data_IF_621674090256
#
_entry.id   IF_621674090256
#
_cell.length_a   1.000
_cell.length_b   1.000
_cell.length_c   1.000
_cell.angle_alpha   90.00
_cell.angle_beta   90.00
_cell.angle_gamma   90.00
#
_symmetry.space_group_name_H-M   'P 1'
#
loop_
_entity.id
_entity.type
_entity.pdbx_description
1 polymer ?
#
# COMPACT_ATOMS: atom_id res chain seq x y z
N UNK A 1 -8.65 -40.08 -51.64
CA UNK A 1 -7.40 -38.89 -51.65
C UNK A 1 -7.56 -37.48 -51.39
N UNK A 2 -8.40 -37.03 -52.70
CA UNK A 2 -8.77 -35.81 -53.10
C UNK A 2 -9.69 -35.14 -51.65
N UNK A 3 -10.84 -36.01 -51.21
CA UNK A 3 -11.75 -35.74 -50.37
C UNK A 3 -10.62 -35.24 -48.63
N UNK A 4 -10.01 -35.70 -48.66
CA UNK A 4 -9.56 -35.68 -47.24
C UNK A 4 -8.43 -34.59 -47.25
N UNK A 5 -8.10 -33.97 -48.36
CA UNK A 5 -7.13 -32.82 -48.40
C UNK A 5 -7.94 -31.38 -48.34
N UNK A 6 -9.22 -32.01 -48.62
CA UNK A 6 -10.38 -30.79 -48.91
C UNK A 6 -10.68 -30.39 -47.33
N UNK A 7 -11.09 -31.58 -46.66
CA UNK A 7 -11.35 -31.20 -45.36
C UNK A 7 -10.16 -30.96 -44.20
N UNK A 8 -8.77 -31.48 -44.53
CA UNK A 8 -7.88 -30.64 -44.19
C UNK A 8 -7.61 -28.94 -44.00
N UNK A 9 -7.81 -28.45 -45.21
CA UNK A 9 -7.93 -27.17 -45.43
C UNK A 9 -8.83 -26.40 -44.96
N UNK A 10 -10.75 -27.08 -44.84
CA UNK A 10 -11.27 -26.37 -44.29
C UNK A 10 -11.11 -26.50 -42.78
N UNK A 11 -10.31 -27.24 -42.36
CA UNK A 11 -9.99 -27.52 -41.22
C UNK A 11 -9.12 -26.29 -40.36
N UNK A 12 -8.04 -25.97 -41.62
CA UNK A 12 -6.87 -24.98 -41.51
C UNK A 12 -7.43 -23.97 -41.28
N UNK A 13 -8.46 -23.41 -42.27
CA UNK A 13 -9.19 -22.58 -42.65
C UNK A 13 -10.26 -21.64 -41.38
N UNK A 14 -10.67 -22.74 -40.73
CA UNK A 14 -11.29 -23.05 -39.39
C UNK A 14 -10.39 -22.43 -38.37
N UNK A 15 -9.03 -23.12 -37.88
CA UNK A 15 -8.47 -22.95 -37.52
C UNK A 15 -7.82 -21.45 -37.42
N UNK A 16 -7.35 -21.16 -38.56
CA UNK A 16 -7.07 -19.51 -38.91
C UNK A 16 -8.29 -18.88 -38.83
N UNK A 17 -9.16 -18.95 -38.47
CA UNK A 17 -10.44 -17.96 -38.72
C UNK A 17 -10.50 -17.77 -36.72
N UNK A 18 -10.05 -19.37 -36.33
CA UNK A 18 -10.22 -18.92 -34.52
C UNK A 18 -8.86 -18.29 -33.77
N UNK A 19 -7.90 -18.48 -34.85
CA UNK A 19 -6.72 -17.40 -34.32
C UNK A 19 -7.08 -15.76 -34.38
N UNK A 20 -7.49 -15.50 -35.38
CA UNK A 20 -8.14 -14.31 -35.53
C UNK A 20 -9.23 -13.69 -34.84
N UNK A 21 -9.49 -14.88 -34.45
CA UNK A 21 -11.05 -14.22 -33.39
C UNK A 21 -10.54 -14.17 -32.05
N UNK A 22 -9.09 -14.52 -31.65
CA UNK A 22 -8.17 -14.15 -29.91
C UNK A 22 -7.94 -12.61 -30.47
N UNK A 23 -9.27 -11.52 -30.55
CA UNK A 23 -8.16 -10.33 -30.20
C UNK A 23 -7.30 -10.23 -28.74
N UNK A 24 -6.59 -10.02 -28.69
CA UNK A 24 -5.52 -9.80 -27.54
C UNK A 24 -6.38 -8.63 -26.82
N UNK A 25 -7.33 -8.75 -26.22
CA UNK A 25 -7.62 -8.22 -25.06
C UNK A 25 -6.82 -7.15 -24.13
N UNK A 26 -7.09 -5.66 -24.91
CA UNK A 26 -5.94 -4.82 -24.35
C UNK A 26 -6.61 -4.41 -23.22
N UNK A 27 -5.74 -4.20 -22.36
CA UNK A 27 -6.33 -3.98 -20.87
C UNK A 27 -6.73 -2.23 -21.21
N UNK A 28 -6.14 -1.26 -22.27
CA UNK A 28 -6.64 0.34 -21.86
C UNK A 28 -8.18 0.13 -23.22
N UNK A 29 -8.38 -0.58 -23.78
CA UNK A 29 -9.49 -0.63 -24.31
C UNK A 29 -10.36 -1.08 -23.28
N UNK A 30 -10.39 -1.88 -22.75
CA UNK A 30 -11.23 -2.47 -21.54
C UNK A 30 -11.08 -0.69 -20.29
N UNK A 31 -10.14 -0.84 -20.04
CA UNK A 31 -10.69 0.65 -19.04
C UNK A 31 -11.61 1.32 -19.65
N UNK A 32 -11.47 1.84 -20.78
CA UNK A 32 -12.51 2.92 -21.84
C UNK A 32 -13.95 2.07 -22.04
N UNK A 33 -14.24 1.05 -21.57
CA UNK A 33 -15.12 0.75 -21.68
C UNK A 33 -16.30 0.35 -20.08
N UNK A 34 -15.16 1.04 -19.22
CA UNK A 34 -15.93 0.45 -17.69
C UNK A 34 -16.44 1.85 -16.60
N UNK A 35 -16.27 2.73 -17.89
CA UNK A 35 -17.10 4.21 -17.85
C UNK A 35 -16.65 4.74 -16.70
N UNK A 36 -17.49 5.64 -16.16
CA UNK A 36 -16.64 6.63 -14.84
C UNK A 36 -16.36 5.98 -13.83
N UNK A 37 -16.34 4.96 -13.22
CA UNK A 37 -16.15 4.03 -12.39
C UNK A 37 -14.69 3.79 -12.43
N UNK A 38 -14.12 3.53 -13.68
CA UNK A 38 -12.98 3.58 -14.00
C UNK A 38 -11.69 4.40 -13.56
N UNK A 39 -12.27 5.55 -13.85
CA UNK A 39 -11.97 6.67 -13.60
C UNK A 39 -11.51 7.32 -12.11
N UNK A 40 -12.23 6.69 -10.97
CA UNK A 40 -12.39 6.89 -9.67
C UNK A 40 -11.09 5.70 -9.38
N UNK A 41 -11.57 4.74 -9.83
CA UNK A 41 -10.27 3.31 -9.17
C UNK A 41 -9.08 4.04 -9.86
N UNK A 42 -8.62 4.58 -10.85
CA UNK A 42 -7.50 5.08 -11.80
C UNK A 42 -7.07 6.57 -10.37
N UNK A 43 -7.80 7.32 -10.14
CA UNK A 43 -7.45 7.96 -9.14
C UNK A 43 -6.93 7.76 -7.81
N UNK A 44 -8.18 6.57 -7.09
CA UNK A 44 -7.47 5.39 -6.30
C UNK A 44 -6.45 5.00 -6.51
N UNK A 45 -5.66 4.35 -7.36
CA UNK A 45 -4.41 3.33 -7.43
C UNK A 45 -3.33 4.49 -7.56
N UNK A 46 -3.68 5.84 -8.49
CA UNK A 46 -2.46 6.56 -8.43
C UNK A 46 -2.24 7.24 -7.31
N UNK A 47 -3.35 7.65 -6.07
CA UNK A 47 -3.09 8.06 -4.63
C UNK A 47 -2.67 6.83 -3.84
N UNK A 48 -3.20 6.11 -4.42
CA UNK A 48 -2.27 4.31 -3.51
C UNK A 48 -0.82 4.11 -4.06
N UNK A 49 -0.44 4.25 -5.34
CA UNK A 49 0.89 4.83 -5.45
C UNK A 49 1.73 5.42 -4.74
N UNK A 50 1.20 7.14 -5.36
CA UNK A 50 1.77 8.32 -4.22
C UNK A 50 2.07 8.07 -2.65
N UNK A 51 1.14 7.40 -1.90
CA UNK A 51 1.45 7.21 -0.37
C UNK A 51 1.75 5.83 -0.05
N UNK A 52 2.20 4.85 -1.34
CA UNK A 52 3.24 3.72 -1.07
C UNK A 52 5.01 4.19 -1.07
N UNK A 53 4.87 5.35 -2.12
CA UNK A 53 6.49 5.74 -2.41
C UNK A 53 6.28 6.61 -1.26
N UNK A 54 5.82 7.74 -1.21
CA UNK A 54 6.11 8.56 0.01
C UNK A 54 6.33 7.83 0.97
N UNK A 55 5.81 6.67 1.74
CA UNK A 55 5.72 6.26 2.69
C UNK A 55 6.94 5.33 2.94
N UNK A 56 7.39 4.78 1.94
CA UNK A 56 8.79 4.04 1.86
C UNK A 56 9.67 4.76 2.01
N UNK A 57 9.80 5.86 1.39
CA UNK A 57 11.04 6.44 1.41
C UNK A 57 11.05 7.05 3.16
N UNK A 58 10.41 7.66 3.69
CA UNK A 58 9.87 7.65 4.95
C UNK A 58 10.67 6.95 5.97
N UNK A 59 10.24 5.65 5.48
CA UNK A 59 10.67 4.52 6.63
C UNK A 59 11.98 4.17 6.28
N UNK A 60 12.48 4.00 5.51
CA UNK A 60 13.94 3.64 4.78
C UNK A 60 14.87 4.60 5.75
N UNK A 61 14.13 5.98 5.38
CA UNK A 61 15.11 7.47 6.61
C UNK A 61 15.12 6.97 7.44
N UNK A 62 14.25 6.52 8.59
CA UNK A 62 13.64 6.39 9.97
C UNK A 62 14.83 5.05 10.17
N UNK A 63 14.71 4.10 9.23
CA UNK A 63 15.52 2.88 9.13
C UNK A 63 17.28 3.42 9.56
N UNK A 64 17.58 4.25 8.59
CA UNK A 64 19.04 4.45 8.54
C UNK A 64 19.60 5.32 9.70
N UNK A 65 19.92 4.66 10.66
CA UNK A 65 20.63 4.72 11.86
C UNK A 65 22.34 4.32 11.50
N UNK A 66 23.44 4.89 12.20
CA UNK A 66 24.45 4.65 12.35
C UNK A 66 24.61 3.55 13.13
N UNK A 67 25.20 2.45 12.96
CA UNK A 67 26.00 1.91 14.12
C UNK A 67 26.61 2.15 15.04
N UNK A 68 27.35 3.04 15.18
CA UNK A 68 28.02 3.75 16.37
C UNK A 68 27.80 4.57 17.03
N UNK A 69 26.15 4.61 16.58
CA UNK A 69 25.45 6.17 17.18
C UNK A 69 25.10 6.10 18.98
N UNK A 70 24.79 4.64 19.31
CA UNK A 70 24.65 4.27 20.47
C UNK A 70 26.10 3.72 21.14
N UNK A 71 26.89 3.44 20.63
CA UNK A 71 28.24 3.40 21.32
C UNK A 71 28.93 4.78 21.72
N UNK A 72 28.51 5.61 20.69
CA UNK A 72 28.70 7.41 20.96
C UNK A 72 28.03 8.04 22.13
N UNK A 73 26.70 7.72 22.05
CA UNK A 73 25.97 8.49 23.53
C UNK A 73 26.70 8.21 24.58
N UNK A 74 27.01 6.42 24.43
CA UNK A 74 27.10 5.67 25.68
C UNK A 74 28.76 6.42 26.57
N UNK A 75 29.80 6.60 25.29
CA UNK A 75 30.74 7.49 25.77
C UNK A 75 30.68 8.86 26.45
N UNK A 76 29.72 9.44 25.63
CA UNK A 76 29.07 11.18 26.29
C UNK A 76 28.70 10.79 27.61
N UNK A 77 27.53 9.51 27.59
CA UNK A 77 27.36 9.63 29.20
C UNK A 77 28.47 9.55 30.06
N UNK A 78 28.91 8.86 30.05
CA UNK A 78 30.16 7.79 31.13
C UNK A 78 31.33 9.47 31.32
N UNK A 79 31.46 10.19 29.91
CA UNK A 79 32.19 11.28 30.15
C UNK A 79 31.58 12.27 30.95
N UNK A 80 30.56 12.36 31.36
CA UNK A 80 29.71 13.78 31.64
C UNK A 80 29.49 14.71 30.90
N UNK A 81 29.26 14.51 29.47
CA UNK A 81 29.32 15.31 28.01
C UNK A 81 27.97 15.15 28.05
N UNK A 82 27.16 15.55 29.01
CA UNK A 82 25.12 15.44 28.33
C UNK A 82 25.19 16.65 27.29
N UNK A 83 25.74 17.48 27.05
CA UNK A 83 25.58 18.53 25.78
C UNK A 83 26.14 17.88 24.14
N UNK A 84 27.12 17.20 24.29
CA UNK A 84 27.57 16.31 23.10
C UNK A 84 26.60 15.46 22.90
N UNK A 85 26.14 14.83 23.90
CA UNK A 85 25.10 13.46 23.80
C UNK A 85 23.49 13.78 23.00
N UNK A 86 23.04 15.41 23.53
CA UNK A 86 22.21 15.88 23.16
C UNK A 86 22.20 16.43 21.58
N UNK A 87 24.05 17.26 21.21
CA UNK A 87 24.20 17.93 19.85
C UNK A 87 23.94 16.68 19.08
N UNK A 88 24.55 15.10 19.26
CA UNK A 88 24.53 14.05 18.93
C UNK A 88 22.79 13.83 18.09
N UNK A 89 21.77 13.86 19.36
CA UNK A 89 20.80 13.34 19.04
C UNK A 89 19.97 14.48 17.73
N UNK A 90 19.91 15.41 18.40
CA UNK A 90 19.89 16.62 16.93
C UNK A 90 20.40 16.58 15.66
N UNK A 91 21.86 15.65 15.29
CA UNK A 91 22.78 16.06 14.29
C UNK A 91 21.89 14.66 13.47
N UNK A 92 21.42 13.58 14.13
CA UNK A 92 21.13 12.31 13.79
C UNK A 92 19.74 11.96 13.42
N UNK A 93 18.80 13.38 14.10
CA UNK A 93 17.19 13.38 13.36
C UNK A 93 16.91 12.36 12.84
N UNK A 94 16.43 11.10 13.71
CA UNK A 94 16.14 10.09 13.59
C UNK A 94 14.94 9.36 14.85
N UNK A 95 13.95 8.28 14.56
CA UNK A 95 13.08 8.25 15.48
C UNK A 95 13.86 7.58 17.00
N UNK A 96 14.51 7.27 16.92
CA UNK A 96 15.78 6.38 17.89
C UNK A 96 16.23 7.64 18.73
N UNK A 97 16.57 8.73 18.01
CA UNK A 97 17.60 9.81 18.31
C UNK A 97 16.57 10.62 19.20
N UNK A 98 15.78 11.01 19.01
CA UNK A 98 14.35 11.67 19.64
C UNK A 98 14.18 11.12 21.08
N UNK A 99 13.71 9.68 20.77
CA UNK A 99 13.77 8.39 21.68
C UNK A 99 14.82 8.90 23.60
N UNK A 100 15.88 8.83 22.88
CA UNK A 100 17.86 8.96 23.37
C UNK A 100 17.47 10.28 23.75
N UNK A 101 17.74 11.01 23.12
CA UNK A 101 17.03 12.87 23.86
C UNK A 101 15.95 12.94 24.75
N UNK A 102 15.28 12.68 24.61
CA UNK A 102 14.42 12.52 25.51
C UNK A 102 14.51 12.24 26.87
N UNK A 103 15.12 11.12 26.78
CA UNK A 103 15.71 9.90 27.82
C UNK A 103 17.02 10.94 28.69
N UNK A 104 17.80 11.55 28.01
CA UNK A 104 18.81 12.30 28.29
C UNK A 104 18.43 13.35 29.08
N UNK A 105 17.55 14.29 28.73
CA UNK A 105 17.07 15.37 29.60
C UNK A 105 16.36 14.90 30.90
N UNK A 106 15.72 13.37 30.87
CA UNK A 106 14.99 13.38 32.01
C UNK A 106 16.49 12.62 33.21
N UNK A 107 17.58 12.53 32.83
CA UNK A 107 18.36 11.90 33.59
C UNK A 107 18.30 12.45 35.18
N UNK A 108 18.64 11.52 36.44
CA UNK A 108 18.80 11.85 37.68
C UNK A 108 17.52 12.05 38.35
N UNK A 109 16.35 11.58 37.40
CA UNK A 109 14.77 11.50 37.76
C UNK A 109 14.63 10.05 38.22
N UNK A 110 13.33 9.48 38.67
CA UNK A 110 13.38 8.15 39.18
C UNK A 110 13.31 7.17 37.29
N UNK A 111 14.11 6.52 37.46
CA UNK A 111 14.23 5.50 36.38
C UNK A 111 12.82 5.42 35.74
N UNK A 112 11.98 5.10 36.44
CA UNK A 112 10.49 5.15 35.56
C UNK A 112 9.83 5.93 34.65
N UNK A 113 10.39 7.21 35.77
CA UNK A 113 9.52 8.40 34.66
C UNK A 113 10.68 8.32 33.65
N UNK A 114 11.79 8.23 33.49
CA UNK A 114 12.78 8.29 31.87
C UNK A 114 11.94 7.20 31.02
N UNK A 115 11.95 6.32 31.54
CA UNK A 115 11.89 4.89 30.33
C UNK A 115 10.03 5.72 29.73
N UNK A 116 9.18 5.78 30.70
CA UNK A 116 7.98 6.20 29.97
C UNK A 116 8.18 7.96 29.41
N UNK A 117 9.23 8.53 29.57
CA UNK A 117 9.30 9.55 28.78
C UNK A 117 9.56 9.00 27.64
N UNK A 118 10.78 8.15 27.37
CA UNK A 118 11.40 7.22 26.27
C UNK A 118 10.48 7.15 25.43
N UNK A 119 9.44 5.92 25.94
CA UNK A 119 8.10 5.31 25.72
C UNK A 119 7.07 6.00 24.76
N UNK A 120 6.88 6.84 25.73
CA UNK A 120 5.76 8.16 25.17
C UNK A 120 6.10 9.05 23.61
N UNK A 121 7.63 8.91 23.30
CA UNK A 121 8.11 10.11 22.17
C UNK A 121 8.62 8.61 21.39
N UNK A 122 8.58 7.40 21.27
CA UNK A 122 8.79 6.45 20.66
C UNK A 122 7.15 6.11 20.10
N UNK A 123 6.10 6.12 20.81
CA UNK A 123 5.01 5.87 20.00
C UNK A 123 4.75 7.40 19.18
N UNK A 124 5.17 8.24 19.46
CA UNK A 124 4.74 9.88 18.86
C UNK A 124 5.54 8.98 17.69
N UNK A 125 6.42 8.66 17.58
CA UNK A 125 7.31 8.61 16.23
C UNK A 125 6.91 7.38 15.41
N UNK A 126 6.44 6.43 15.79
CA UNK A 126 5.94 5.42 15.37
C UNK A 126 4.55 6.05 14.67
N UNK A 127 3.69 6.72 15.27
CA UNK A 127 2.65 7.29 14.58
C UNK A 127 2.52 8.00 13.61
N UNK A 128 3.64 8.75 13.42
CA UNK A 128 4.49 9.55 12.34
C UNK A 128 4.46 8.48 11.12
N UNK A 129 4.57 7.49 11.47
CA UNK A 129 5.30 6.54 10.46
C UNK A 129 4.15 5.82 9.83
N UNK A 130 3.12 5.25 10.65
CA UNK A 130 1.78 5.20 10.03
C UNK A 130 0.86 5.99 9.39
N UNK A 131 1.20 7.06 9.45
CA UNK A 131 0.51 8.34 8.98
C UNK A 131 0.08 7.99 7.40
N UNK A 132 -1.04 8.16 6.75
CA UNK A 132 -1.13 7.24 5.34
C UNK A 132 -1.59 5.86 5.46
N UNK A 133 -1.01 5.37 6.18
CA UNK A 133 -1.47 3.65 5.72
C UNK A 133 -2.93 3.46 5.79
N UNK A 134 -4.27 3.70 6.98
CA UNK A 134 -5.32 4.16 6.76
C UNK A 134 -5.95 4.49 5.49
N UNK A 135 -5.50 4.98 4.92
CA UNK A 135 -5.77 5.39 3.56
C UNK A 135 -5.49 4.06 2.54
N UNK A 136 -4.35 3.63 2.77
CA UNK A 136 -4.18 2.34 1.36
C UNK A 136 -4.98 1.41 2.11
N UNK A 137 -4.79 1.05 3.68
CA UNK A 137 -6.16 0.07 3.82
C UNK A 137 -7.69 0.11 3.35
N UNK A 138 -8.47 1.43 3.43
CA UNK A 138 -9.11 1.76 3.00
C UNK A 138 -9.35 1.95 1.31
N UNK A 139 -8.37 2.13 0.16
CA UNK A 139 -8.40 1.86 -1.02
C UNK A 139 -8.32 0.56 -0.64
N UNK A 140 -7.32 -0.46 0.02
CA UNK A 140 -7.26 -1.93 -0.05
C UNK A 140 -9.03 -2.51 -0.08
N UNK A 141 -9.63 -2.10 0.73
CA UNK A 141 -10.82 -2.53 0.92
C UNK A 141 -12.16 -1.83 -0.15
N UNK A 142 -11.80 -0.34 -0.42
CA UNK A 142 -12.49 -0.06 -1.09
C UNK A 142 -12.85 0.11 -2.56
N UNK A 143 -12.15 -0.52 -3.16
CA UNK A 143 -11.88 -0.41 -4.49
C UNK A 143 -12.70 -1.84 -5.15
N UNK A 144 -11.96 -2.84 -4.24
CA UNK A 144 -13.35 -3.96 -5.07
C UNK A 144 -14.69 -4.04 -4.39
N UNK A 145 -14.64 -2.98 -3.77
CA UNK A 145 -16.80 -3.01 -3.23
C UNK A 145 -17.20 -1.96 -4.64
N UNK A 146 -16.22 -0.88 -4.80
CA UNK A 146 -16.48 0.33 -6.39
C UNK A 146 -16.68 -0.49 -7.32
N UNK A 147 -15.99 -1.70 -7.55
CA UNK A 147 -15.40 -2.69 -8.62
C UNK A 147 -17.13 -3.11 -8.74
N UNK A 148 -17.47 -3.88 -7.49
CA UNK A 148 -18.97 -4.61 -7.34
C UNK A 148 -19.96 -3.57 -7.49
N UNK A 149 -19.82 -2.35 -7.10
CA UNK A 149 -21.04 -1.48 -7.41
C UNK A 149 -20.74 -0.99 -9.09
N UNK A 150 -20.08 -1.01 -9.72
CA UNK A 150 -20.43 -0.97 -11.02
C UNK A 150 -20.73 -1.94 -11.53
N UNK A 151 -20.69 -3.55 -11.37
CA UNK A 151 -21.34 -4.25 -11.88
C UNK A 151 -22.94 -4.41 -11.59
N UNK A 152 -22.91 -3.63 -10.40
CA UNK A 152 -24.82 -3.72 -10.12
C UNK A 152 -25.22 -2.40 -11.18
N UNK A 153 -24.89 -1.25 -11.07
CA UNK A 153 -25.09 -0.55 -12.34
C UNK A 153 -25.44 -0.52 -13.34
N UNK A 154 -24.38 -1.41 -14.14
CA UNK A 154 -24.42 -1.51 -15.37
C UNK A 154 -25.12 -2.58 -15.68
N UNK A 155 -25.40 -3.61 -14.85
CA UNK A 155 -26.65 -4.59 -14.84
C UNK A 155 -27.74 -3.75 -14.81
N UNK A 156 -28.15 -3.07 -13.67
CA UNK A 156 -29.46 -2.16 -13.67
C UNK A 156 -29.67 -1.06 -15.13
N UNK A 157 -28.75 -0.71 -15.46
CA UNK A 157 -28.61 0.63 -16.93
C UNK A 157 -29.17 -0.34 -17.91
N UNK A 158 -28.67 -1.65 -18.03
CA UNK A 158 -28.65 -2.14 -19.08
C UNK A 158 -30.13 -3.41 -19.32
N UNK A 159 -30.81 -3.23 -18.25
CA UNK A 159 -32.63 -4.19 -17.45
C UNK A 159 -33.19 -2.40 -18.16
N UNK A 160 -33.15 -1.50 -17.61
CA UNK A 160 -33.70 -0.48 -18.08
C UNK A 160 -33.95 0.39 -19.54
N UNK A 161 -32.81 -0.28 -20.06
CA UNK A 161 -32.24 -0.06 -21.50
C UNK A 161 -33.30 -1.05 -22.04
N UNK A 162 -33.17 -2.12 -21.82
CA UNK A 162 -34.42 -3.28 -22.44
C UNK A 162 -35.97 -2.95 -22.39
N UNK A 163 -36.14 -2.09 -21.11
CA UNK A 163 -37.63 -2.16 -20.55
C UNK A 163 -38.14 -0.75 -21.34
N UNK A 164 -36.95 -0.31 -21.83
CA UNK A 164 -37.60 1.11 -22.84
C UNK A 164 -37.67 1.04 -24.33
N UNK A 165 -37.25 -0.32 -24.95
CA UNK A 165 -36.65 -0.68 -26.11
C UNK A 165 -38.51 -1.06 -26.59
N UNK A 166 -39.64 -0.22 -27.01
CA UNK A 166 -40.83 -0.69 -27.00
C UNK A 166 -41.14 -1.49 -28.79
N UNK A 167 -41.09 -3.13 -28.57
CA UNK A 167 -41.14 -4.00 -29.45
C UNK A 167 -40.77 -5.51 -29.28
N UNK A 168 -40.19 -5.77 -28.01
CA UNK A 168 -40.21 -6.87 -27.16
C UNK A 168 -39.50 -8.02 -27.57
N UNK A 169 -38.56 -7.19 -28.73
CA UNK A 169 -37.45 -7.74 -29.61
C UNK A 169 -36.06 -7.62 -28.68
N UNK A 170 -35.39 -8.70 -27.65
CA UNK A 170 -33.97 -8.35 -26.86
C UNK A 170 -32.96 -8.17 -27.74
N UNK A 171 -32.41 -7.37 -28.09
CA UNK A 171 -31.07 -7.13 -28.34
C UNK A 171 -29.57 -7.43 -27.50
N UNK A 172 -30.18 -8.75 -27.87
CA UNK A 172 -28.77 -9.67 -27.12
C UNK A 172 -27.50 -8.77 -27.35
N UNK A 173 -26.89 -8.09 -28.60
CA UNK A 173 -25.39 -7.04 -28.21
C UNK A 173 -25.58 -5.84 -27.23
N UNK A 174 -26.70 -5.54 -26.76
CA UNK A 174 -27.04 -4.22 -25.66
C UNK A 174 -26.91 -4.99 -24.34
N UNK A 175 -27.44 -5.92 -24.29
CA UNK A 175 -27.45 -6.36 -22.72
C UNK A 175 -25.61 -7.39 -22.75
N UNK A 176 -25.38 -7.89 -24.30
CA UNK A 176 -23.66 -8.48 -23.89
C UNK A 176 -22.61 -7.50 -23.23
N UNK A 177 -22.75 -6.42 -24.58
CA UNK A 177 -22.09 -5.09 -23.99
C UNK A 177 -22.47 -4.67 -22.49
N UNK A 178 -23.36 -4.17 -22.18
CA UNK A 178 -23.84 -4.01 -20.65
C UNK A 178 -23.01 -5.44 -19.63
N UNK A 179 -23.41 -6.21 -20.13
CA UNK A 179 -22.51 -7.69 -18.93
C UNK A 179 -21.03 -7.39 -18.84
N UNK A 180 -20.41 -7.20 -20.25
CA UNK A 180 -18.88 -6.51 -20.30
C UNK A 180 -18.38 -5.58 -20.20
N UNK A 181 -19.14 -4.44 -19.86
CA UNK A 181 -18.54 -3.09 -18.83
C UNK A 181 -19.07 -3.80 -17.49
N UNK A 182 -19.64 -4.02 -16.73
CA UNK A 182 -20.01 -4.37 -15.76
C UNK A 182 -18.75 -5.23 -15.15
N UNK A 183 -18.42 -6.01 -15.46
CA UNK A 183 -17.75 -7.20 -15.61
C UNK A 183 -16.41 -6.43 -15.58
N UNK A 184 -15.69 -6.02 -16.93
CA UNK A 184 -14.02 -4.77 -16.66
C UNK A 184 -14.65 -4.23 -15.24
N UNK A 185 -15.41 -3.46 -14.81
CA UNK A 185 -15.47 -2.75 -13.58
C UNK A 185 -15.08 -3.58 -12.65
N UNK A 186 -15.49 -4.51 -11.86
CA UNK A 186 -14.88 -5.59 -11.17
C UNK A 186 -13.45 -5.90 -11.28
N UNK A 187 -13.42 -6.32 -12.06
CA UNK A 187 -11.74 -6.39 -12.35
C UNK A 187 -10.49 -5.40 -12.48
N UNK A 188 -11.41 -4.37 -12.66
CA UNK A 188 -10.47 -3.21 -12.43
C UNK A 188 -10.22 -2.84 -10.48
N UNK A 189 -11.72 -2.97 -10.18
CA UNK A 189 -11.68 -2.97 -8.72
C UNK A 189 -10.59 -3.58 -7.89
N UNK A 190 -10.95 -5.37 -8.65
CA UNK A 190 -10.06 -6.40 -7.90
C UNK A 190 -8.65 -5.94 -7.98
N UNK A 191 -7.96 -5.68 -8.99
CA UNK A 191 -6.52 -4.88 -9.18
C UNK A 191 -6.65 -4.02 -8.53
N UNK A 192 -6.96 -3.07 -8.50
CA UNK A 192 -6.49 -2.11 -7.48
C UNK A 192 -6.53 -2.43 -6.18
N UNK A 193 -7.60 -3.16 -5.09
CA UNK A 193 -7.60 -3.41 -4.38
C UNK A 193 -6.63 -4.22 -3.81
N UNK A 194 -6.13 -5.07 -4.82
CA UNK A 194 -4.89 -6.26 -4.73
C UNK A 194 -3.69 -5.77 -4.38
N UNK A 195 -3.32 -4.58 -4.90
CA UNK A 195 -2.11 -4.24 -5.36
C UNK A 195 -2.09 -3.19 -4.03
N UNK A 196 -3.24 -2.22 -3.63
CA UNK A 196 -3.26 -1.51 -2.04
C UNK A 196 -2.89 -2.50 -1.07
N UNK A 197 -3.28 -3.49 -1.41
CA UNK A 197 -3.36 -4.68 -0.27
C UNK A 197 -1.68 -5.26 -0.02
N UNK A 198 -1.01 -5.39 -1.11
CA UNK A 198 0.40 -5.96 -0.78
C UNK A 198 1.10 -4.64 -0.84
N UNK A 199 0.34 -3.14 -0.96
CA UNK A 199 1.31 -2.47 -0.57
C UNK A 199 1.30 -1.77 0.80
N UNK A 200 -0.06 -1.94 1.26
CA UNK A 200 -0.42 -1.46 2.71
C UNK A 200 0.44 -2.52 3.76
N UNK A 201 0.47 -4.29 3.42
CA UNK A 201 0.82 -5.40 4.46
C UNK A 201 2.58 -4.83 4.09
N UNK A 202 2.85 -4.37 3.29
CA UNK A 202 4.74 -4.36 3.32
C UNK A 202 4.86 -3.64 3.67
N UNK A 203 4.54 -2.22 4.05
CA UNK A 203 4.47 -0.98 4.87
C UNK A 203 4.16 -1.56 6.18
N UNK A 204 3.44 -2.04 6.46
CA UNK A 204 2.98 -2.47 8.01
C UNK A 204 4.33 -3.40 8.59
N UNK A 205 4.66 -4.45 7.87
CA UNK A 205 5.96 -5.32 7.62
C UNK A 205 6.95 -4.74 8.48
N UNK A 206 7.40 -3.36 7.41
CA UNK A 206 8.41 -2.42 7.64
C UNK A 206 8.87 -1.66 8.89
N UNK A 207 7.48 -0.65 9.10
CA UNK A 207 7.26 -0.01 10.65
C UNK A 207 7.51 -1.20 11.41
N UNK A 208 6.80 -2.31 11.18
CA UNK A 208 7.20 -3.31 12.90
C UNK A 208 8.67 -4.09 13.00
N UNK A 209 9.16 -3.60 11.78
CA UNK A 209 10.75 -3.23 12.35
C UNK A 209 11.34 -2.77 12.68
N UNK A 210 10.80 -1.11 12.64
CA UNK A 210 11.32 -0.28 12.80
C UNK A 210 11.49 -0.35 14.58
N UNK A 211 9.60 -0.08 14.58
CA UNK A 211 9.54 -0.60 16.64
C UNK A 211 10.03 -1.64 16.66
N UNK A 212 10.79 -2.70 16.39
CA UNK A 212 11.87 -3.63 17.47
C UNK A 212 12.79 -2.92 17.36
N UNK A 213 13.50 -1.99 16.33
CA UNK A 213 14.74 -1.51 16.59
C UNK A 213 14.26 -0.48 17.64
N UNK A 214 13.64 0.06 17.31
CA UNK A 214 13.40 2.06 18.29
C UNK A 214 13.37 0.65 20.15
N UNK A 215 12.60 -0.14 20.26
CA UNK A 215 12.47 -0.92 21.55
C UNK A 215 13.78 -1.83 21.86
N UNK A 216 14.54 -1.76 20.83
CA UNK A 216 15.92 -2.75 21.57
C UNK A 216 16.66 -1.40 21.80
N UNK A 217 17.14 -0.61 21.10
CA UNK A 217 17.66 0.60 21.35
C UNK A 217 16.99 1.66 22.57
N UNK A 218 15.77 1.29 22.99
CA UNK A 218 15.00 1.70 24.57
C UNK A 218 15.95 1.17 25.88
N UNK A 219 15.87 -0.48 26.07
CA UNK A 219 16.32 -1.12 26.70
C UNK A 219 18.18 -1.11 26.29
N UNK A 220 18.61 -0.65 25.36
CA UNK A 220 20.00 -0.57 25.68
C UNK A 220 20.43 0.85 25.95
N UNK A 221 19.43 1.70 25.85
CA UNK A 221 19.64 3.42 26.78
C UNK A 221 19.10 3.02 28.00
N UNK A 222 18.00 2.09 28.52
CA UNK A 222 18.09 1.89 29.98
C UNK A 222 18.64 1.51 30.82
N UNK A 223 19.55 0.33 30.51
CA UNK A 223 20.77 -0.61 30.66
C UNK A 223 22.05 0.17 31.02
N UNK A 224 22.38 0.68 29.90
CA UNK A 224 23.52 1.74 30.22
C UNK A 224 23.20 2.65 31.28
N UNK A 225 21.57 3.40 31.56
CA UNK A 225 21.94 4.43 33.11
C UNK A 225 21.55 3.93 34.20
N UNK A 226 21.41 2.25 34.03
CA UNK A 226 21.47 1.15 35.30
C UNK A 226 22.91 0.69 35.93
N UNK A 227 24.04 0.88 34.64
CA UNK A 227 25.50 0.49 34.83
C UNK A 227 26.08 1.42 35.72
N UNK A 228 26.57 1.04 36.95
CA UNK A 228 27.38 1.50 37.84
C UNK A 228 28.21 2.30 37.41
N UNK A 229 28.80 3.93 37.53
CA UNK A 229 29.58 4.14 36.91
C UNK A 229 30.93 3.88 37.54
#
# INVERSE_FOLDING_TARGET
>A
MLLQIDTVAAMQEELATIEETTQSINLWEMAQYGGWIMIILAILLAGACYIFIERLVVIKQATREDKSFMDRIRDYIHEGKIDSALNLCHQTDTPSAHMIEKGITRIGRPMQDVQVAVENVGNIEVGRLEKGLVVLATVAGGAPMLGFLGTVLGMVQTFYNMAQTSGGVIEMSALSTGMYQAMVTTIGGLIVGILAMFAYNYLVALIDRVVRMLESRTMEFMDLLNEPA
#
